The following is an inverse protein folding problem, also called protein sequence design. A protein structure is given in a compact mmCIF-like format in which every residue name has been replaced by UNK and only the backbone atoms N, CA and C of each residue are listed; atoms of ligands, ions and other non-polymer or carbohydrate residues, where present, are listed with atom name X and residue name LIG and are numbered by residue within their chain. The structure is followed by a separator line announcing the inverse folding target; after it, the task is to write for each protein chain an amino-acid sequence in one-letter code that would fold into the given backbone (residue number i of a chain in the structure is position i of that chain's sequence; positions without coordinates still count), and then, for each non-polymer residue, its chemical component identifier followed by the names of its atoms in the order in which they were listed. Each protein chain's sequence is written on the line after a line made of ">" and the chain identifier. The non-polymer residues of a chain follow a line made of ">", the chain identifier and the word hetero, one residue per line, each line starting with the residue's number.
data_IF_345651515558
#
_entry.id   IF_345651515558
#
_cell.length_a   1.000
_cell.length_b   1.000
_cell.length_c   1.000
_cell.angle_alpha   90.00
_cell.angle_beta   90.00
_cell.angle_gamma   90.00
#
_symmetry.space_group_name_H-M   'P 1'
#
loop_
_entity.id
_entity.type
_entity.pdbx_description
1 polymer ?
#
# COMPACT_ATOMS: atom_id res chain seq x y z
N UNK A 1 -24.41 -12.52 -10.18
CA UNK A 1 -23.83 -12.33 -8.52
C UNK A 1 -22.59 -13.75 -8.46
N UNK A 2 -22.81 -14.86 -8.76
CA UNK A 2 -22.06 -15.81 -8.55
C UNK A 2 -20.47 -15.78 -9.41
N UNK A 3 -20.60 -15.22 -10.77
CA UNK A 3 -19.33 -14.65 -11.03
C UNK A 3 -18.75 -13.98 -10.76
N UNK A 4 -19.14 -13.10 -9.96
CA UNK A 4 -18.36 -11.36 -9.47
C UNK A 4 -18.07 -12.40 -8.18
N UNK A 5 -18.40 -12.83 -7.23
CA UNK A 5 -17.55 -13.37 -6.23
C UNK A 5 -16.69 -14.37 -6.69
N UNK A 6 -17.09 -15.27 -7.51
CA UNK A 6 -16.14 -16.16 -7.80
C UNK A 6 -14.64 -15.34 -8.36
N UNK A 7 -14.67 -14.10 -9.20
CA UNK A 7 -13.59 -13.54 -9.51
C UNK A 7 -13.01 -12.59 -8.18
N UNK A 8 -13.81 -12.47 -7.51
CA UNK A 8 -13.12 -11.61 -6.04
C UNK A 8 -12.57 -12.86 -5.23
N UNK A 9 -12.81 -14.22 -5.10
CA UNK A 9 -12.09 -15.30 -4.45
C UNK A 9 -10.88 -15.41 -5.12
N UNK A 10 -11.03 -15.80 -6.42
CA UNK A 10 -9.85 -15.94 -7.58
C UNK A 10 -8.72 -14.76 -7.64
N UNK A 11 -9.38 -13.50 -7.41
CA UNK A 11 -7.96 -12.65 -7.11
C UNK A 11 -7.44 -12.49 -5.67
N UNK A 12 -8.35 -12.63 -4.98
CA UNK A 12 -8.31 -12.82 -3.51
C UNK A 12 -7.00 -14.13 -3.17
N UNK A 13 -7.33 -14.93 -3.14
CA UNK A 13 -6.21 -16.06 -3.70
C UNK A 13 -4.70 -15.94 -4.61
N UNK A 14 -4.84 -15.31 -5.79
CA UNK A 14 -4.13 -15.12 -6.52
C UNK A 14 -2.78 -14.04 -5.27
N UNK A 15 -3.31 -13.32 -5.17
CA UNK A 15 -2.79 -11.92 -3.91
C UNK A 15 -2.47 -12.64 -2.64
N UNK A 16 -3.07 -14.10 -1.93
CA UNK A 16 -2.12 -14.55 -1.42
C UNK A 16 -1.25 -15.40 -1.53
N UNK A 17 -1.08 -16.04 -2.35
CA UNK A 17 -0.43 -17.50 -2.97
C UNK A 17 0.93 -16.36 -3.32
N UNK A 18 0.61 -15.39 -4.39
CA UNK A 18 1.98 -15.39 -5.07
C UNK A 18 2.70 -14.46 -3.93
N UNK A 19 3.03 -14.43 -2.69
CA UNK A 19 3.98 -13.78 -2.11
C UNK A 19 4.30 -12.02 -2.59
N UNK A 20 5.08 -11.53 -1.99
CA UNK A 20 5.28 -10.22 -1.56
C UNK A 20 5.77 -9.67 -2.82
N UNK A 21 5.67 -9.93 -4.02
CA UNK A 21 5.58 -9.43 -5.59
C UNK A 21 5.26 -8.49 -5.80
N UNK A 22 3.54 -8.40 -5.28
CA UNK A 22 2.61 -7.89 -6.16
C UNK A 22 2.28 -6.29 -6.05
N UNK A 23 2.38 -5.56 -7.07
CA UNK A 23 2.60 -4.11 -7.17
C UNK A 23 0.88 -3.54 -6.43
N UNK A 24 1.47 -2.57 -5.23
CA UNK A 24 -0.03 -1.75 -5.08
C UNK A 24 -1.25 -2.07 -5.57
N UNK A 25 -1.17 -1.52 -7.09
CA UNK A 25 -2.21 -1.38 -7.91
C UNK A 25 -2.81 -2.19 -7.87
N UNK A 26 -2.51 -3.76 -7.68
CA UNK A 26 -3.30 -5.09 -7.65
C UNK A 26 -4.44 -4.71 -6.20
N UNK A 27 -3.83 -4.60 -5.40
CA UNK A 27 -4.79 -4.51 -3.57
C UNK A 27 -5.72 -3.05 -4.01
N UNK A 28 -5.41 -1.98 -4.68
CA UNK A 28 -6.78 -1.34 -5.02
C UNK A 28 -7.80 -1.75 -6.17
N UNK A 29 -6.95 -2.65 -7.28
CA UNK A 29 -8.08 -3.41 -7.72
C UNK A 29 -8.82 -4.36 -6.98
N UNK A 30 -8.21 -5.18 -6.03
CA UNK A 30 -9.14 -6.07 -5.13
C UNK A 30 -10.16 -5.03 -4.55
N UNK A 31 -9.63 -3.61 -3.73
CA UNK A 31 -11.02 -2.78 -3.20
C UNK A 31 -11.86 -2.59 -3.98
N UNK A 32 -11.66 -2.16 -4.92
CA UNK A 32 -12.57 -1.81 -6.09
C UNK A 32 -13.83 -3.10 -6.28
N UNK A 33 -12.75 -4.17 -6.75
CA UNK A 33 -13.49 -5.46 -6.60
C UNK A 33 -14.45 -5.74 -5.73
N UNK A 34 -14.29 -5.64 -4.63
CA UNK A 34 -14.64 -5.61 -3.53
C UNK A 34 -16.24 -4.73 -3.16
N UNK A 35 -16.00 -3.07 -3.14
CA UNK A 35 -16.96 -2.57 -3.77
C UNK A 35 -18.25 -2.68 -4.46
N UNK A 36 -17.82 -3.10 -5.56
CA UNK A 36 -18.30 -3.51 -6.64
C UNK A 36 -19.29 -4.97 -6.13
N UNK A 37 -18.80 -5.72 -5.70
CA UNK A 37 -19.77 -6.86 -4.83
C UNK A 37 -20.58 -6.64 -3.56
N UNK A 38 -20.02 -5.27 -2.93
CA UNK A 38 -21.09 -4.92 -1.48
C UNK A 38 -21.87 -3.98 -2.24
N UNK A 39 -22.23 -3.35 -3.68
CA UNK A 39 -23.13 -2.44 -3.99
C UNK A 39 -24.40 -3.61 -4.95
N UNK A 40 -23.71 -4.69 -5.42
CA UNK A 40 -24.50 -5.52 -5.27
C UNK A 40 -24.77 -6.76 -5.02
N UNK A 41 -24.36 -7.03 -3.17
CA UNK A 41 -25.47 -7.44 -2.53
C UNK A 41 -26.41 -7.53 -2.24
N UNK A 42 -27.48 -8.35 -2.53
CA UNK A 42 -28.89 -8.33 -2.19
C UNK A 42 -29.03 -8.35 -1.15
N UNK A 43 -29.48 -6.41 -0.46
CA UNK A 43 -29.80 -6.35 0.89
C UNK A 43 -31.11 -7.35 1.65
N UNK A 44 -32.07 -7.23 0.77
CA UNK A 44 -33.35 -8.09 1.04
C UNK A 44 -33.60 -8.95 0.36
N UNK A 45 -32.58 -9.83 -0.32
CA UNK A 45 -32.93 -10.86 -0.59
C UNK A 45 -31.97 -11.86 0.10
N UNK A 46 -32.31 -12.94 0.51
CA UNK A 46 -31.26 -14.18 0.87
C UNK A 46 -30.26 -14.98 0.33
N UNK A 47 -28.87 -15.12 0.49
CA UNK A 47 -27.62 -15.81 -0.33
C UNK A 47 -27.82 -17.25 -0.42
N UNK A 48 -27.41 -17.53 -1.54
CA UNK A 48 -27.78 -18.67 -2.43
C UNK A 48 -26.51 -19.70 -1.20
N UNK A 49 -26.50 -20.99 -1.17
CA UNK A 49 -25.34 -21.51 -0.43
C UNK A 49 -24.38 -21.69 -1.37
N UNK A 50 -24.59 -21.47 -2.35
CA UNK A 50 -22.88 -21.21 -3.32
C UNK A 50 -22.33 -19.91 -3.05
N UNK A 51 -23.01 -18.74 -3.07
CA UNK A 51 -22.67 -16.86 -2.66
C UNK A 51 -22.39 -17.05 -1.43
N UNK A 52 -22.81 -17.52 -0.15
CA UNK A 52 -22.45 -17.77 0.98
C UNK A 52 -21.05 -19.03 1.36
N UNK A 53 -20.93 -19.81 0.63
CA UNK A 53 -19.84 -21.01 0.17
C UNK A 53 -18.56 -20.08 0.03
N UNK A 54 -18.99 -18.93 -1.28
CA UNK A 54 -17.88 -18.13 -1.13
C UNK A 54 -17.25 -17.18 -0.61
N UNK A 55 -18.44 -16.19 -0.02
CA UNK A 55 -18.07 -15.23 1.41
C UNK A 55 -17.56 -15.97 2.39
N UNK A 56 -17.65 -17.43 2.98
CA UNK A 56 -16.84 -17.99 3.73
C UNK A 56 -15.70 -18.57 3.66
N UNK A 57 -15.49 -18.46 2.41
CA UNK A 57 -13.96 -19.07 1.76
C UNK A 57 -13.43 -17.35 1.68
N UNK A 58 -13.82 -16.49 1.00
CA UNK A 58 -12.93 -15.21 1.25
C UNK A 58 -12.72 -15.02 2.80
N UNK A 59 -13.97 -14.83 3.35
CA UNK A 59 -12.94 -14.51 4.79
C UNK A 59 -11.82 -15.23 5.61
N UNK A 60 -11.59 -16.57 4.84
CA UNK A 60 -10.12 -17.18 5.77
C UNK A 60 -9.06 -16.64 5.20
N UNK A 61 -9.00 -15.94 3.73
CA UNK A 61 -8.15 -14.95 3.43
C UNK A 61 -7.88 -13.49 3.98
N UNK A 62 -8.87 -13.39 4.55
CA UNK A 62 -9.03 -11.19 5.05
C UNK A 62 -7.76 -10.64 5.81
N UNK A 63 -7.61 -11.90 7.07
CA UNK A 63 -6.60 -11.64 7.79
C UNK A 63 -4.70 -11.24 6.98
N UNK A 64 -4.62 -12.27 6.01
CA UNK A 64 -3.44 -12.16 5.22
C UNK A 64 -3.84 -11.36 4.85
N UNK A 65 -4.58 -10.84 3.50
CA UNK A 65 -4.97 -9.78 3.14
C UNK A 65 -4.25 -8.30 3.39
N UNK A 66 -5.16 -8.18 4.55
CA UNK A 66 -4.74 -6.96 5.46
C UNK A 66 -3.18 -7.01 5.77
N UNK A 67 -2.49 -8.01 6.70
CA UNK A 67 -1.45 -8.04 6.73
C UNK A 67 -0.36 -7.74 5.50
N UNK A 68 -0.95 -8.17 4.54
CA UNK A 68 -0.21 -7.91 3.28
C UNK A 68 -0.03 -6.04 3.03
N UNK A 69 -1.43 -5.98 2.96
CA UNK A 69 -1.55 -4.31 2.72
C UNK A 69 -0.97 -3.59 4.37
N UNK A 70 -0.95 -3.81 5.03
CA UNK A 70 -0.16 -3.35 6.43
C UNK A 70 1.47 -3.12 5.94
N UNK A 71 2.39 -4.26 5.79
CA UNK A 71 3.54 -4.59 5.78
C UNK A 71 3.90 -3.52 4.48
N UNK A 72 2.95 -3.62 3.12
CA UNK A 72 3.44 -2.02 2.29
C UNK A 72 3.47 -0.87 2.54
N UNK A 73 2.40 -0.36 3.44
CA UNK A 73 2.16 0.80 4.07
C UNK A 73 3.43 1.37 4.40
N UNK A 74 4.01 0.26 5.67
CA UNK A 74 5.04 0.52 6.89
C UNK A 74 6.41 0.66 5.82
N UNK A 75 6.45 -0.44 4.89
CA UNK A 75 7.45 -0.13 3.81
C UNK A 75 7.43 1.41 3.49
N UNK A 76 6.14 1.69 2.54
CA UNK A 76 6.30 2.78 2.02
C UNK A 76 6.40 4.37 3.31
N UNK A 77 6.42 4.20 4.22
CA UNK A 77 6.21 5.27 5.37
C UNK A 77 7.82 5.27 5.86
N UNK A 78 8.57 3.93 5.76
CA UNK A 78 10.30 3.91 6.03
C UNK A 78 11.06 4.34 5.49
N UNK A 79 10.39 3.89 4.03
CA UNK A 79 10.47 5.00 2.41
C UNK A 79 10.89 6.32 2.54
N UNK A 80 9.57 6.96 2.53
CA UNK A 80 9.32 8.14 2.94
C UNK A 80 10.50 9.23 4.43
N UNK A 81 10.52 8.51 4.61
CA UNK A 81 11.10 8.74 5.90
C UNK A 81 12.55 8.93 6.17
N UNK A 82 12.46 7.70 5.38
CA UNK A 82 14.73 7.41 4.97
C UNK A 82 14.76 9.09 3.89
N UNK A 83 13.94 9.35 2.54
CA UNK A 83 14.32 10.66 1.97
C UNK A 83 14.11 12.08 2.69
N UNK A 84 13.09 12.11 4.02
CA UNK A 84 12.81 12.89 4.27
C UNK A 84 13.72 13.07 4.97
N UNK A 85 14.57 12.13 5.82
CA UNK A 85 16.31 11.93 6.77
C UNK A 85 17.22 12.75 5.56
N UNK A 86 17.45 12.22 4.30
CA UNK A 86 18.40 11.92 3.25
C UNK A 86 18.16 13.82 2.72
N UNK A 87 17.28 14.58 2.49
CA UNK A 87 16.92 16.01 2.23
C UNK A 87 17.34 16.80 3.19
N UNK A 88 17.17 16.19 4.85
CA UNK A 88 17.24 17.47 5.67
C UNK A 88 19.21 17.15 5.81
N UNK A 89 19.51 16.14 5.76
CA UNK A 89 20.82 16.21 5.47
C UNK A 89 21.51 17.07 4.56
N UNK A 90 21.22 16.55 2.83
CA UNK A 90 21.83 17.79 1.58
C UNK A 90 21.43 19.04 1.64
N UNK A 91 20.10 19.70 2.87
CA UNK A 91 19.80 21.29 3.05
C UNK A 91 21.15 21.66 4.47
N UNK A 92 21.50 20.87 5.30
CA UNK A 92 22.11 21.15 6.08
C UNK A 92 23.46 21.39 5.94
N UNK A 93 24.36 20.56 4.80
CA UNK A 93 25.19 20.41 3.99
C UNK A 93 25.33 21.83 3.03
N UNK A 94 24.51 21.44 2.47
CA UNK A 94 24.40 23.34 1.21
C UNK A 94 24.65 24.21 2.02
N UNK A 95 23.79 24.44 3.05
CA UNK A 95 23.61 25.86 3.84
C UNK A 95 25.00 26.23 4.72
N UNK A 96 25.83 24.74 5.30
CA UNK A 96 26.98 24.85 5.89
C UNK A 96 28.01 25.49 4.80
N UNK A 97 27.94 25.21 3.68
CA UNK A 97 28.17 25.03 2.57
C UNK A 97 28.77 26.76 1.80
N UNK A 98 27.47 27.02 1.80
CA UNK A 98 27.27 28.68 1.73
C UNK A 98 27.79 29.53 3.02
N UNK A 99 27.64 29.15 3.71
CA UNK A 99 28.01 29.85 4.98
C UNK A 99 29.61 29.85 4.84
N UNK A 100 30.18 28.94 4.92
CA UNK A 100 31.31 28.58 5.14
C UNK A 100 32.46 28.91 3.42
N UNK A 101 31.64 29.28 2.36
CA UNK A 101 31.96 30.17 1.31
C UNK A 101 32.04 31.37 1.56
N UNK A 102 31.56 32.51 2.30
CA UNK A 102 31.12 34.05 2.96
C UNK A 102 32.43 33.90 3.61
N UNK A 103 32.47 33.00 4.75
CA UNK A 103 33.68 33.35 5.92
C UNK A 103 35.31 33.16 6.06
N UNK A 104 35.62 32.30 4.40
CA UNK A 104 36.84 32.00 4.11
C UNK A 104 37.57 33.22 3.39
N UNK A 105 36.54 34.18 3.10
CA UNK A 105 37.23 35.58 2.09
C UNK A 105 37.64 36.85 2.83
N UNK A 106 37.87 36.57 4.24
CA UNK A 106 37.83 37.77 5.41
C UNK A 106 39.36 37.27 6.30
N UNK A 107 40.36 37.04 5.90
CA UNK A 107 42.02 37.16 6.08
C UNK A 107 43.04 36.79 5.63
N UNK A 108 42.79 37.89 4.33
CA UNK A 108 44.47 38.05 3.97
C UNK A 108 45.04 39.80 3.70
N UNK A 109 45.05 40.09 4.99
CA UNK A 109 46.24 40.94 5.03
C UNK A 109 46.70 41.97 6.32
N UNK A 110 47.83 41.25 6.60
CA UNK A 110 48.58 42.36 6.88
C UNK A 110 50.23 41.24 6.39
#
# INVERSE_FOLDING_TARGET
>A
MDKLLKELLDVTLELCTSGQEWEYERYVSLVELRQVVVDRLPLHKPLTLLQEGYLNHLRQYEEQILHHMQALKDEAEHNLNRINVARKQQQLYTSASEVHADSFMFDKRK
#
